data_IF_395710683080
#
_entry.id   IF_395710683080
#
_cell.length_a   1.000
_cell.length_b   1.000
_cell.length_c   1.000
_cell.angle_alpha   90.00
_cell.angle_beta   90.00
_cell.angle_gamma   90.00
#
_symmetry.space_group_name_H-M   'P 1'
#
loop_
_entity.id
_entity.type
_entity.pdbx_description
1 polymer ?
#
# COMPACT_ATOMS: atom_id res chain seq x y z
N UNK A 1 8.94 -16.55 18.67
CA UNK A 1 7.88 -16.00 19.79
C UNK A 1 6.59 -17.05 20.18
N UNK A 2 6.84 -16.83 21.16
CA UNK A 2 5.50 -17.49 22.38
C UNK A 2 4.27 -17.22 22.37
N UNK A 3 3.58 -18.54 22.11
CA UNK A 3 1.71 -18.47 21.52
C UNK A 3 1.43 -17.58 22.92
N UNK A 4 1.90 -17.16 23.90
CA UNK A 4 1.63 -16.13 25.29
C UNK A 4 2.12 -14.35 24.30
N UNK A 5 2.98 -14.30 23.85
CA UNK A 5 3.44 -13.09 23.05
C UNK A 5 2.37 -12.65 21.96
N UNK A 6 1.87 -13.34 21.35
CA UNK A 6 0.43 -13.41 20.30
C UNK A 6 -0.70 -13.12 20.47
N UNK A 7 -1.04 -13.44 21.68
CA UNK A 7 -2.52 -13.79 22.55
C UNK A 7 -3.46 -11.90 22.10
N UNK A 8 -2.31 -11.16 22.75
CA UNK A 8 -3.26 -9.99 22.45
C UNK A 8 -3.39 -9.06 21.28
N UNK A 9 -2.58 -10.24 20.21
CA UNK A 9 -2.96 -9.39 18.93
C UNK A 9 -4.11 -10.29 17.91
N UNK A 10 -4.20 -11.39 18.75
CA UNK A 10 -4.91 -12.79 18.04
C UNK A 10 -6.24 -12.62 18.51
N UNK A 11 -6.64 -12.45 20.08
CA UNK A 11 -7.50 -12.69 20.85
C UNK A 11 -9.23 -11.94 20.11
N UNK A 12 -8.83 -10.58 19.16
CA UNK A 12 -10.26 -10.46 18.35
C UNK A 12 -10.02 -10.92 17.27
N UNK A 13 -9.42 -11.59 16.60
CA UNK A 13 -9.17 -12.08 15.03
C UNK A 13 -10.59 -12.90 14.75
N UNK A 14 -11.01 -13.90 15.67
CA UNK A 14 -12.06 -15.02 15.36
C UNK A 14 -13.10 -14.56 14.99
N UNK A 15 -13.82 -13.44 15.47
CA UNK A 15 -14.95 -12.62 15.29
C UNK A 15 -14.55 -11.91 13.49
N UNK A 16 -13.43 -11.34 13.11
CA UNK A 16 -13.24 -10.86 12.21
C UNK A 16 -13.30 -12.11 10.78
N UNK A 17 -12.01 -12.94 11.05
CA UNK A 17 -12.13 -14.27 10.32
C UNK A 17 -14.02 -14.61 10.14
N UNK A 18 -14.78 -15.25 11.30
CA UNK A 18 -15.95 -15.49 10.86
C UNK A 18 -16.98 -14.53 9.76
N UNK A 19 -16.28 -13.33 9.42
CA UNK A 19 -17.22 -12.39 8.33
C UNK A 19 -16.11 -12.70 7.21
N UNK A 20 -15.67 -12.77 7.40
CA UNK A 20 -14.18 -13.11 5.77
C UNK A 20 -15.06 -14.34 5.52
N UNK A 21 -15.28 -15.06 6.16
CA UNK A 21 -15.45 -15.98 5.79
C UNK A 21 -16.92 -16.42 5.21
N UNK A 22 -18.15 -15.82 6.48
CA UNK A 22 -19.10 -15.86 5.76
C UNK A 22 -19.37 -14.67 4.74
N UNK A 23 -18.94 -13.58 4.26
CA UNK A 23 -18.78 -13.38 2.92
C UNK A 23 -18.69 -14.07 1.77
N UNK A 24 -17.83 -14.94 1.68
CA UNK A 24 -16.98 -16.17 1.06
C UNK A 24 -16.63 -14.82 -0.62
N UNK A 25 -16.17 -13.97 -0.51
CA UNK A 25 -15.68 -13.03 -1.65
C UNK A 25 -14.79 -14.15 -2.48
N UNK A 26 -14.77 -14.04 -3.68
CA UNK A 26 -14.25 -14.89 -4.69
C UNK A 26 -12.68 -13.86 -4.86
N UNK A 27 -12.21 -13.01 -4.22
CA UNK A 27 -11.30 -12.26 -3.95
C UNK A 27 -10.69 -11.78 -2.59
N UNK A 28 -9.78 -12.02 -2.09
CA UNK A 28 -9.22 -11.77 -1.11
C UNK A 28 -7.55 -11.62 -0.68
N UNK A 29 -7.53 -10.55 -0.11
CA UNK A 29 -5.95 -10.32 0.06
C UNK A 29 -5.67 -9.42 1.04
N UNK A 30 -5.12 -9.77 1.84
CA UNK A 30 -4.32 -8.60 2.78
C UNK A 30 -3.59 -7.36 2.46
N UNK A 31 -3.91 -6.37 3.20
CA UNK A 31 -3.08 -4.77 2.56
C UNK A 31 -2.55 -4.14 3.76
N UNK A 32 -1.49 -3.91 4.25
CA UNK A 32 -0.76 -3.25 5.38
C UNK A 32 0.45 -2.35 4.59
N UNK A 33 0.52 -1.15 4.94
CA UNK A 33 1.57 -0.16 4.85
C UNK A 33 2.43 0.44 5.68
N UNK A 34 2.89 1.38 5.55
CA UNK A 34 3.71 2.13 6.60
C UNK A 34 4.12 1.49 7.41
N UNK A 35 4.89 0.25 7.47
CA UNK A 35 5.45 -0.56 8.52
C UNK A 35 6.81 0.20 9.37
N UNK A 36 7.01 1.21 8.36
CA UNK A 36 8.31 1.29 9.54
C UNK A 36 8.78 0.71 10.56
N UNK A 37 9.48 -0.86 9.96
CA UNK A 37 9.58 -1.99 11.24
C UNK A 37 11.01 -1.42 11.64
N UNK A 38 11.14 -1.33 12.97
CA UNK A 38 11.53 -1.36 13.92
C UNK A 38 11.48 0.54 14.42
N UNK A 39 11.34 1.26 13.13
CA UNK A 39 10.89 2.98 13.74
C UNK A 39 9.89 2.78 15.26
N UNK A 40 9.80 2.53 16.27
CA UNK A 40 8.78 2.47 17.45
C UNK A 40 9.28 1.20 18.16
N UNK A 41 8.67 -0.15 17.15
CA UNK A 41 8.73 -1.29 17.65
C UNK A 41 9.01 -2.40 16.07
N UNK A 42 9.08 -3.73 16.52
CA UNK A 42 9.12 -4.07 15.49
C UNK A 42 7.55 -4.86 14.89
N UNK A 43 7.24 -4.86 13.60
CA UNK A 43 6.55 -5.51 12.89
C UNK A 43 6.26 -6.47 12.42
N UNK A 44 7.46 -7.31 12.41
CA UNK A 44 7.52 -8.89 12.01
C UNK A 44 6.34 -9.71 13.41
N UNK A 45 6.01 -9.28 14.49
CA UNK A 45 5.36 -10.28 15.33
C UNK A 45 4.16 -10.02 14.60
N UNK A 46 4.00 -8.96 13.93
CA UNK A 46 1.96 -8.18 13.78
C UNK A 46 1.93 -9.41 12.26
N UNK A 47 3.02 -9.43 11.37
CA UNK A 47 3.53 -10.24 9.98
C UNK A 47 3.07 -11.68 10.30
N UNK A 48 3.78 -11.86 11.99
CA UNK A 48 4.03 -13.44 11.82
C UNK A 48 2.12 -14.24 12.52
N UNK A 49 1.91 -13.20 13.25
CA UNK A 49 0.04 -13.19 13.35
C UNK A 49 -0.84 -13.42 12.48
N UNK A 50 -0.54 -13.25 10.99
CA UNK A 50 -1.11 -13.67 9.80
C UNK A 50 -1.42 -14.70 9.37
N UNK A 51 -0.01 -15.59 10.32
CA UNK A 51 -0.77 -16.97 10.27
C UNK A 51 -1.93 -17.35 10.68
N UNK A 52 -2.42 -16.97 11.44
CA UNK A 52 -3.48 -17.04 12.36
C UNK A 52 -4.91 -17.17 11.21
N UNK A 53 -4.64 -16.06 10.89
CA UNK A 53 -5.72 -15.52 9.39
C UNK A 53 -5.62 -16.57 8.74
N UNK A 54 -4.78 -16.62 7.66
CA UNK A 54 -4.42 -17.25 6.90
C UNK A 54 -5.01 -19.17 6.74
N UNK A 55 -4.80 -19.80 8.11
CA UNK A 55 -5.25 -21.36 8.51
C UNK A 55 -6.23 -21.02 8.77
N UNK A 56 -7.07 -19.52 8.85
CA UNK A 56 -8.44 -20.13 9.22
C UNK A 56 -9.17 -19.52 7.66
N UNK A 57 -8.72 -18.42 6.87
CA UNK A 57 -9.01 -17.84 5.85
C UNK A 57 -8.38 -18.64 4.05
N UNK A 58 -8.37 -19.55 4.11
CA UNK A 58 -7.84 -20.37 3.03
C UNK A 58 -8.29 -19.48 1.62
N UNK A 59 -8.68 -18.40 1.21
CA UNK A 59 -9.41 -17.82 0.50
C UNK A 59 -8.39 -16.55 0.29
N UNK A 60 -7.70 -16.13 1.14
CA UNK A 60 -6.66 -15.17 0.94
C UNK A 60 -5.56 -15.69 0.06
N UNK A 61 -5.71 -14.81 -0.82
CA UNK A 61 -4.94 -14.85 -2.38
C UNK A 61 -3.61 -14.28 -2.21
N UNK A 62 -3.28 -12.99 -1.87
CA UNK A 62 -1.46 -12.25 -1.72
C UNK A 62 -1.68 -11.44 -0.68
N UNK A 63 -0.60 -11.35 -0.21
CA UNK A 63 -0.63 -9.99 0.72
C UNK A 63 -0.19 -8.58 -0.01
N UNK A 64 -0.62 -7.30 -0.22
CA UNK A 64 0.05 -5.60 -0.67
C UNK A 64 0.67 -5.51 0.51
N UNK A 65 1.89 -5.06 0.04
CA UNK A 65 2.74 -3.84 1.37
C UNK A 65 2.56 -2.24 0.23
N UNK A 66 1.74 -1.28 0.86
CA UNK A 66 2.42 -0.65 0.58
C UNK A 66 2.99 0.69 0.83
N UNK A 67 4.48 -0.24 0.84
CA UNK A 67 5.40 1.17 1.09
C UNK A 67 5.58 1.34 2.44
N UNK A 68 7.01 2.36 2.90
CA UNK A 68 7.47 2.38 4.05
C UNK A 68 7.75 1.20 4.40
N UNK A 69 8.30 0.58 4.67
CA UNK A 69 8.01 -0.98 5.07
C UNK A 69 9.65 -1.10 6.17
N UNK A 70 11.06 -0.18 5.76
CA UNK A 70 11.89 -0.73 6.35
C UNK A 70 11.81 0.59 7.39
N UNK A 71 13.28 0.72 8.22
CA UNK A 71 13.47 1.82 9.04
C UNK A 71 14.99 2.49 8.53
N UNK A 72 14.23 3.68 7.90
CA UNK A 72 15.77 4.67 7.56
C UNK A 72 15.83 5.74 8.39
N UNK A 73 15.92 5.45 9.85
CA UNK A 73 15.83 6.47 10.83
C UNK A 73 17.58 5.78 11.15
N UNK A 74 17.72 3.99 11.12
CA UNK A 74 18.26 3.94 11.57
C UNK A 74 20.26 4.70 10.39
N UNK A 75 20.57 5.01 11.31
CA UNK A 75 22.16 5.88 11.07
C UNK A 75 23.22 4.94 10.23
N UNK A 76 22.85 3.58 10.66
CA UNK A 76 23.91 2.33 10.19
C UNK A 76 22.97 1.70 8.75
N UNK A 77 23.72 2.09 7.65
CA UNK A 77 23.12 1.29 6.19
C UNK A 77 22.75 0.47 6.23
N UNK A 78 23.66 -0.90 6.99
CA UNK A 78 23.41 -1.91 6.98
C UNK A 78 22.45 -2.28 8.23
N UNK A 79 21.92 -1.53 9.07
CA UNK A 79 21.17 -1.90 9.80
C UNK A 79 19.67 -1.31 9.14
N UNK A 80 19.72 -0.63 8.28
CA UNK A 80 18.28 -0.25 7.41
C UNK A 80 18.21 -1.30 6.91
N UNK A 81 19.18 -1.40 5.84
CA UNK A 81 18.88 -3.10 5.00
C UNK A 81 18.78 -4.45 5.47
N UNK A 82 19.21 -4.51 6.72
CA UNK A 82 18.32 -5.23 7.45
C UNK A 82 17.46 -5.17 8.02
N UNK A 83 17.13 -4.30 8.55
CA UNK A 83 15.09 -4.00 9.14
C UNK A 83 14.44 -4.09 7.69
N UNK A 84 14.85 -3.99 6.76
CA UNK A 84 13.69 -4.42 5.60
C UNK A 84 14.02 -5.78 5.26
N UNK A 85 15.25 -6.57 5.30
CA UNK A 85 15.21 -7.97 5.16
C UNK A 85 14.30 -8.96 5.81
N UNK A 86 14.69 -8.38 7.16
CA UNK A 86 13.73 -9.23 8.02
C UNK A 86 12.27 -8.98 8.18
N UNK A 87 11.66 -7.99 7.42
CA UNK A 87 10.05 -7.86 7.69
C UNK A 87 9.79 -8.61 6.32
N UNK A 88 10.68 -8.25 5.21
CA UNK A 88 10.86 -8.85 3.95
C UNK A 88 10.74 -10.33 3.80
N UNK A 89 11.44 -11.10 4.88
CA UNK A 89 11.57 -12.27 5.27
C UNK A 89 10.02 -12.93 5.47
N UNK A 90 9.76 -12.33 6.96
CA UNK A 90 8.46 -12.29 7.60
C UNK A 90 7.21 -12.26 6.73
N UNK A 91 7.13 -11.18 5.57
CA UNK A 91 6.14 -11.70 4.93
C UNK A 91 6.03 -12.52 3.95
N UNK A 92 7.07 -12.70 3.39
CA UNK A 92 7.83 -14.38 2.55
C UNK A 92 7.48 -15.47 2.78
N UNK A 93 7.62 -15.81 4.34
CA UNK A 93 7.46 -16.95 5.33
C UNK A 93 5.46 -17.14 5.42
N UNK A 94 4.98 -16.18 5.19
CA UNK A 94 3.53 -16.55 5.13
C UNK A 94 2.77 -17.36 4.24
N UNK A 95 3.76 -18.08 2.73
CA UNK A 95 3.49 -19.01 1.98
C UNK A 95 2.72 -18.03 1.32
N UNK A 96 2.06 -17.57 0.96
CA UNK A 96 1.26 -16.62 -0.24
C UNK A 96 2.09 -15.37 -0.76
N UNK A 97 1.89 -15.18 -2.28
CA UNK A 97 2.69 -14.46 -2.93
C UNK A 97 2.20 -12.63 -1.91
N UNK A 98 3.20 -11.79 -1.98
CA UNK A 98 3.91 -10.76 -1.29
C UNK A 98 3.88 -9.61 -2.86
N UNK A 99 3.33 -8.58 -2.80
CA UNK A 99 3.07 -8.01 -3.55
C UNK A 99 3.49 -6.65 -3.09
N UNK A 100 4.40 -5.58 -3.71
CA UNK A 100 5.12 -4.28 -3.10
C UNK A 100 4.71 -3.11 -3.64
N UNK A 101 4.54 -1.94 -3.06
CA UNK A 101 4.78 -0.71 -3.86
C UNK A 101 5.91 0.07 -3.18
N UNK A 102 6.15 0.88 -3.77
CA UNK A 102 7.72 1.56 -2.99
C UNK A 102 7.42 2.87 -2.71
N UNK A 103 7.59 3.08 -0.97
CA UNK A 103 7.49 4.78 -0.41
C UNK A 103 8.86 5.28 -0.36
N UNK A 104 8.37 6.50 0.07
CA UNK A 104 9.39 7.25 0.26
C UNK A 104 10.51 7.14 1.29
N UNK A 105 10.21 6.47 2.27
CA UNK A 105 11.42 6.28 2.95
C UNK A 105 12.18 4.58 2.67
N UNK A 106 12.04 4.14 1.56
CA UNK A 106 12.30 2.88 1.46
C UNK A 106 13.74 2.96 0.78
N UNK A 107 14.02 3.78 0.19
CA UNK A 107 15.22 4.36 0.03
C UNK A 107 16.50 4.83 0.82
N UNK A 108 15.66 5.23 1.70
CA UNK A 108 16.70 5.82 2.86
C UNK A 108 16.86 7.55 3.00
N UNK A 109 16.79 7.97 1.33
CA UNK A 109 17.23 9.33 0.72
C UNK A 109 16.72 10.53 2.28
N UNK A 110 15.43 10.39 2.10
CA UNK A 110 14.53 11.41 2.74
C UNK A 110 15.90 11.65 4.51
N UNK A 111 15.48 10.92 4.88
CA UNK A 111 16.34 10.79 6.68
C UNK A 111 17.98 11.48 6.34
N UNK A 112 18.91 10.35 5.19
CA UNK A 112 19.69 10.53 5.38
C UNK A 112 20.27 11.93 4.68
N UNK A 113 19.41 12.62 3.89
CA UNK A 113 19.23 13.95 4.06
C UNK A 113 18.65 15.20 5.14
N UNK A 114 17.97 14.39 5.92
CA UNK A 114 17.49 15.67 6.85
C UNK A 114 18.61 15.55 8.04
N UNK A 115 19.17 14.50 7.99
CA UNK A 115 20.31 14.05 9.43
C UNK A 115 21.71 14.44 8.96
N UNK A 116 21.81 14.47 7.30
CA UNK A 116 22.92 15.00 7.20
C UNK A 116 24.18 13.59 7.10
N UNK A 117 23.51 11.79 6.84
CA UNK A 117 24.45 11.38 6.47
C UNK A 117 24.82 11.29 5.01
N UNK A 118 25.50 10.12 4.68
CA UNK A 118 26.21 9.73 3.57
C UNK A 118 24.98 9.03 2.56
N UNK A 119 24.81 10.00 1.36
CA UNK A 119 23.12 9.80 0.66
C UNK A 119 23.55 8.60 -0.63
N UNK A 120 25.53 8.13 -0.49
CA UNK A 120 25.62 7.33 -1.33
C UNK A 120 25.41 5.73 -0.90
N UNK A 121 24.81 5.47 0.27
CA UNK A 121 24.76 4.84 1.28
C UNK A 121 22.63 4.28 1.02
N UNK A 122 21.71 4.92 0.29
CA UNK A 122 20.67 4.43 -0.43
C UNK A 122 20.51 3.83 -1.17
N UNK A 123 19.23 2.70 -0.44
CA UNK A 123 19.31 1.75 -1.63
C UNK A 123 18.33 2.37 -2.53
N UNK A 124 19.14 1.56 -3.86
CA UNK A 124 18.65 1.92 -5.16
C UNK A 124 17.53 0.91 -6.49
N UNK A 125 17.18 1.47 -7.03
CA UNK A 125 16.07 0.76 -7.84
C UNK A 125 16.31 -0.57 -8.08
N UNK A 126 17.59 -1.04 -8.05
CA UNK A 126 17.94 -2.72 -8.33
C UNK A 126 17.98 -3.40 -7.03
N UNK A 127 18.62 -2.54 -6.13
CA UNK A 127 18.60 -3.32 -4.93
C UNK A 127 17.46 -3.56 -3.85
N UNK A 128 16.21 -2.14 -4.52
CA UNK A 128 15.00 -2.29 -3.94
C UNK A 128 14.19 -3.56 -4.54
N UNK A 129 14.22 -3.77 -5.57
CA UNK A 129 13.67 -4.98 -6.39
C UNK A 129 14.62 -6.44 -6.15
N UNK A 130 15.72 -6.61 -5.41
CA UNK A 130 15.95 -7.61 -5.31
C UNK A 130 15.12 -7.78 -3.41
N UNK A 131 15.11 -6.95 -2.81
CA UNK A 131 14.53 -6.98 -1.45
C UNK A 131 13.27 -7.13 -1.42
N UNK A 132 12.54 -6.29 -2.90
CA UNK A 132 10.83 -6.93 -2.73
C UNK A 132 10.15 -7.06 -4.13
N UNK A 133 11.08 -8.02 -5.16
CA UNK A 133 10.89 -8.06 -6.52
C UNK A 133 10.62 -9.81 -6.24
N UNK A 134 10.84 -10.42 -4.97
CA UNK A 134 10.19 -11.82 -4.89
C UNK A 134 9.22 -12.53 -6.19
N UNK A 135 7.95 -11.66 -5.93
CA UNK A 135 6.62 -11.90 -6.74
C UNK A 135 6.19 -10.98 -7.69
N UNK A 136 7.31 -10.20 -8.32
CA UNK A 136 6.94 -9.15 -9.54
C UNK A 136 7.47 -10.05 -10.72
N UNK A 137 6.55 -9.98 -11.47
CA UNK A 137 6.81 -10.85 -12.95
C UNK A 137 8.07 -10.27 -13.55
N UNK A 138 8.38 -8.82 -13.39
CA UNK A 138 8.92 -7.83 -14.04
C UNK A 138 10.44 -7.72 -13.48
N UNK A 139 11.55 -6.83 -14.31
CA UNK A 139 12.50 -6.37 -13.86
C UNK A 139 12.25 -4.94 -13.48
N UNK A 140 11.16 -4.76 -13.02
CA UNK A 140 10.59 -2.96 -12.32
C UNK A 140 9.87 -2.89 -11.31
N UNK A 141 10.37 -1.80 -10.51
CA UNK A 141 9.37 -1.55 -9.40
C UNK A 141 8.31 -1.48 -9.39
N UNK A 142 7.41 -1.32 -10.59
CA UNK A 142 6.17 -1.11 -11.08
C UNK A 142 5.68 -1.88 -12.13
N UNK A 143 4.82 -2.83 -11.98
CA UNK A 143 4.66 -4.03 -12.30
C UNK A 143 2.83 -4.09 -12.13
N UNK A 144 1.72 -4.86 -13.03
CA UNK A 144 0.76 -5.49 -12.61
C UNK A 144 0.69 -7.30 -12.78
N UNK A 145 -0.92 -8.03 -11.91
CA UNK A 145 -0.90 -9.20 -11.89
C UNK A 145 -2.15 -9.15 -12.30
N UNK A 146 -2.96 -10.08 -12.88
CA UNK A 146 -4.02 -10.77 -13.35
C UNK A 146 -4.54 -11.81 -12.78
N UNK A 147 -5.81 -11.80 -12.09
CA UNK A 147 -6.63 -12.33 -11.81
C UNK A 147 -8.13 -13.00 -12.01
N UNK A 148 -8.28 -13.62 -11.95
CA UNK A 148 -9.32 -14.78 -12.80
C UNK A 148 -9.84 -14.40 -11.23
N UNK A 149 -11.48 -14.87 -10.96
CA UNK A 149 -12.11 -14.99 -10.04
C UNK A 149 -13.86 -15.22 -11.16
N UNK A 150 -14.71 -15.65 -9.96
CA UNK A 150 -15.97 -16.28 -10.24
C UNK A 150 -16.92 -15.20 -10.93
N UNK A 151 -16.92 -13.81 -10.04
CA UNK A 151 -17.61 -12.70 -10.05
C UNK A 151 -16.84 -11.63 -10.45
N UNK A 152 -15.55 -11.68 -11.64
CA UNK A 152 -14.80 -11.28 -12.47
C UNK A 152 -13.56 -11.36 -12.49
N UNK A 153 -13.21 -10.50 -13.05
CA UNK A 153 -11.43 -10.35 -13.91
C UNK A 153 -10.97 -9.33 -13.33
N UNK A 154 -9.68 -9.45 -13.20
CA UNK A 154 -9.01 -7.91 -11.63
C UNK A 154 -7.72 -7.73 -12.80
N UNK A 155 -7.12 -6.88 -12.55
CA UNK A 155 -5.82 -6.48 -12.89
C UNK A 155 -5.25 -5.76 -11.23
N UNK A 156 -4.38 -5.87 -10.63
CA UNK A 156 -3.73 -5.41 -9.70
C UNK A 156 -2.62 -4.66 -10.04
N UNK A 157 -2.96 -3.12 -9.73
CA UNK A 157 -1.43 -2.41 -10.48
C UNK A 157 -0.70 -2.10 -9.35
N UNK A 158 0.65 -2.01 -9.01
CA UNK A 158 1.63 -1.63 -8.43
C UNK A 158 2.28 -0.53 -8.60
N UNK A 159 2.61 0.68 -8.02
CA UNK A 159 3.16 1.29 -8.82
C UNK A 159 4.93 1.77 -7.60
N UNK A 160 5.80 2.27 -8.17
CA UNK A 160 6.70 2.43 -7.82
C UNK A 160 6.95 4.38 -7.44
N UNK A 161 6.37 4.43 -6.53
CA UNK A 161 6.27 6.10 -5.99
C UNK A 161 8.08 6.58 -5.66
N UNK A 162 9.03 6.08 -5.95
CA UNK A 162 10.42 6.25 -5.77
C UNK A 162 11.06 6.47 -7.36
N UNK A 163 10.02 6.21 -8.53
CA UNK A 163 10.57 5.86 -9.67
C UNK A 163 11.28 7.53 -10.44
N UNK A 164 11.91 7.99 -9.43
CA UNK A 164 12.80 9.14 -9.57
C UNK A 164 14.48 9.29 -10.08
N UNK A 165 14.90 9.95 -11.27
CA UNK A 165 16.07 10.07 -11.43
C UNK A 165 17.79 9.86 -10.13
N UNK A 166 17.92 8.89 -9.60
CA UNK A 166 18.88 8.82 -9.26
C UNK A 166 20.26 9.55 -9.70
N UNK A 167 20.62 10.77 -9.66
CA UNK A 167 21.31 11.33 -10.21
C UNK A 167 22.73 11.85 -9.01
N UNK A 168 23.58 11.93 -9.19
CA UNK A 168 24.41 12.52 -7.51
C UNK A 168 25.12 13.68 -8.31
N UNK A 169 24.98 14.46 -7.16
CA UNK A 169 26.34 15.87 -7.22
C UNK A 169 27.46 15.66 -7.69
N UNK A 170 28.33 16.59 -7.65
CA UNK A 170 29.43 16.97 -7.95
C UNK A 170 30.67 16.03 -6.66
N UNK A 171 30.10 16.14 -5.21
CA UNK A 171 30.50 14.92 -4.45
C UNK A 171 29.91 13.53 -4.33
N UNK A 172 29.36 12.72 -5.31
CA UNK A 172 28.95 11.82 -5.40
C UNK A 172 27.96 11.29 -4.63
N UNK A 173 26.38 12.67 -3.77
CA UNK A 173 25.90 12.49 -3.40
C UNK A 173 24.29 12.35 -4.06
N UNK A 174 23.46 11.70 -3.56
CA UNK A 174 22.30 11.75 -4.37
C UNK A 174 21.40 13.19 -3.68
N UNK A 175 21.02 14.13 -4.22
CA UNK A 175 20.35 15.42 -3.28
C UNK A 175 18.89 15.13 -3.23
N UNK A 176 18.05 14.03 -3.68
CA UNK A 176 16.21 13.90 -3.44
C UNK A 176 15.46 13.51 -2.97
N UNK A 177 16.42 13.41 -1.45
CA UNK A 177 15.32 13.39 -0.45
C UNK A 177 14.02 12.35 -0.49
N UNK A 178 13.08 13.02 0.08
CA UNK A 178 11.40 12.30 0.41
C UNK A 178 10.87 13.10 -0.69
N UNK A 179 11.81 13.27 -2.44
CA UNK A 179 11.23 13.32 -3.43
C UNK A 179 10.54 12.19 -3.90
N UNK A 180 8.85 11.91 -4.24
CA UNK A 180 8.27 11.07 -4.81
C UNK A 180 8.00 11.70 -6.24
N UNK A 181 8.13 10.51 -6.89
CA UNK A 181 7.96 10.77 -8.56
C UNK A 181 7.78 9.36 -9.05
N UNK A 182 6.77 10.12 -9.96
CA UNK A 182 6.50 8.84 -11.41
C UNK A 182 7.39 9.28 -12.63
N UNK A 183 7.95 8.57 -12.83
CA UNK A 183 8.54 8.85 -14.04
C UNK A 183 8.06 8.61 -15.60
N UNK A 184 8.54 9.55 -16.14
CA UNK A 184 7.41 9.40 -17.94
C UNK A 184 7.62 8.07 -18.77
N UNK A 185 8.46 7.51 -18.19
CA UNK A 185 8.68 5.88 -18.38
C UNK A 185 7.81 5.48 -17.88
N UNK A 186 7.66 4.85 -16.64
CA UNK A 186 6.33 4.74 -15.59
C UNK A 186 4.68 4.81 -15.90
N UNK A 187 5.14 6.02 -16.39
CA UNK A 187 3.71 6.56 -16.63
C UNK A 187 3.06 6.38 -18.29
N UNK A 188 3.93 6.63 -18.86
CA UNK A 188 3.60 5.78 -20.49
C UNK A 188 3.48 4.41 -20.05
N UNK A 189 4.44 3.27 -19.60
CA UNK A 189 3.85 2.21 -19.40
C UNK A 189 2.37 1.96 -18.80
N UNK A 190 2.01 2.94 -17.75
CA UNK A 190 0.91 2.87 -16.88
C UNK A 190 -0.13 2.97 -18.01
N UNK A 191 0.13 4.03 -18.99
CA UNK A 191 -1.25 4.57 -19.90
C UNK A 191 -1.44 3.46 -20.32
N UNK A 192 -0.06 3.03 -21.83
CA UNK A 192 -0.48 2.13 -22.93
C UNK A 192 -0.03 0.66 -22.02
N UNK A 193 0.00 0.16 -20.75
CA UNK A 193 -0.14 -1.25 -20.82
C UNK A 193 -0.99 -1.93 -19.55
N UNK A 194 -0.87 -1.20 -18.72
CA UNK A 194 -1.26 -1.38 -17.16
C UNK A 194 -3.22 -0.76 -17.18
N UNK A 195 -3.14 0.21 -18.16
CA UNK A 195 -4.43 0.36 -18.49
C UNK A 195 -5.15 0.03 -19.37
N UNK A 196 -4.57 -1.03 -20.42
CA UNK A 196 -5.31 -1.79 -21.63
C UNK A 196 -4.78 -3.26 -21.36
N UNK A 197 -6.67 -3.10 -20.85
CA UNK A 197 -7.49 -4.45 -20.27
C UNK A 197 -9.21 -4.36 -20.24
N UNK A 198 -9.72 -5.80 -20.34
CA UNK A 198 -10.91 -5.51 -20.03
C UNK A 198 -11.33 -5.81 -19.25
N UNK A 199 -10.52 -6.30 -17.81
CA UNK A 199 -10.48 -6.23 -16.76
C UNK A 199 -10.89 -5.11 -15.69
N UNK A 200 -11.16 -5.35 -14.80
CA UNK A 200 -11.77 -4.24 -13.22
C UNK A 200 -10.11 -4.17 -12.81
N UNK A 201 -9.84 -2.74 -12.75
CA UNK A 201 -8.11 -2.40 -12.52
C UNK A 201 -8.29 -2.35 -10.86
N UNK A 202 -7.73 -2.41 -9.81
CA UNK A 202 -7.48 -1.76 -8.54
C UNK A 202 -5.87 -1.24 -8.84
N UNK A 203 -5.70 -0.39 -8.79
CA UNK A 203 -4.05 0.54 -8.43
C UNK A 203 -3.60 0.97 -6.65
N UNK A 204 -2.84 0.15 -6.73
CA UNK A 204 -1.89 0.22 -5.17
C UNK A 204 -0.94 1.40 -5.49
N UNK A 205 -0.60 2.35 -4.66
CA UNK A 205 0.73 3.13 -4.71
C UNK A 205 1.04 3.69 -3.02
N UNK A 206 2.03 3.95 -3.34
CA UNK A 206 2.58 4.16 -1.70
C UNK A 206 1.76 5.80 -0.85
N UNK A 207 1.72 6.55 -2.27
CA UNK A 207 1.57 7.75 -2.13
C UNK A 207 0.05 7.84 -2.83
N UNK A 208 -0.72 8.63 -2.75
CA UNK A 208 -2.39 9.21 -2.89
C UNK A 208 -1.92 9.73 -4.62
N UNK A 209 -2.82 9.02 -5.56
CA UNK A 209 -2.32 9.93 -6.83
C UNK A 209 -2.82 11.72 -6.58
N UNK A 210 -3.54 11.92 -6.06
CA UNK A 210 -3.79 12.93 -5.95
C UNK A 210 -4.60 13.39 -4.60
N UNK A 211 -4.76 14.73 -4.58
CA UNK A 211 -5.01 15.38 -3.78
C UNK A 211 -6.61 14.75 -2.96
N UNK A 212 -7.41 14.13 -3.85
CA UNK A 212 -8.72 13.54 -3.10
C UNK A 212 -8.55 12.85 -2.03
N UNK A 213 -7.38 11.80 -2.25
CA UNK A 213 -7.08 10.77 -1.26
C UNK A 213 -7.05 11.27 0.07
N UNK A 214 -6.35 12.72 0.08
CA UNK A 214 -5.84 13.33 1.76
C UNK A 214 -6.93 14.36 1.72
N UNK A 215 -7.41 15.49 1.04
CA UNK A 215 -8.56 16.10 1.16
C UNK A 215 -9.50 15.81 2.54
N UNK A 216 -9.71 16.30 4.03
CA UNK A 216 -10.02 15.97 5.10
C UNK A 216 -9.56 14.96 5.83
N UNK A 217 -8.26 14.44 5.68
CA UNK A 217 -7.71 13.52 6.42
C UNK A 217 -7.42 14.27 8.07
N UNK A 218 -7.37 15.36 7.84
CA UNK A 218 -6.30 16.62 8.94
C UNK A 218 -4.94 16.27 9.14
N UNK A 219 -4.18 15.69 8.24
CA UNK A 219 -2.80 15.55 8.82
C UNK A 219 -2.31 17.14 7.75
N UNK A 220 -1.18 17.02 8.25
CA UNK A 220 -0.45 19.20 7.97
C UNK A 220 -0.37 18.38 6.89
N UNK A 221 -0.45 18.07 5.99
CA UNK A 221 -0.56 17.82 4.22
C UNK A 221 -1.82 18.07 3.63
N UNK A 222 -3.03 18.30 4.34
CA UNK A 222 -4.44 18.42 4.20
C UNK A 222 -4.28 20.23 4.36
N UNK A 223 -3.67 20.91 5.23
CA UNK A 223 -3.86 22.10 5.70
C UNK A 223 -2.27 22.88 5.11
N UNK A 224 -1.63 22.36 4.08
CA UNK A 224 -0.68 23.28 3.77
C UNK A 224 -0.38 23.82 2.54
N UNK A 225 -1.14 22.81 1.53
CA UNK A 225 -0.79 23.21 0.10
C UNK A 225 -2.19 22.07 -0.38
N UNK A 226 -2.50 22.17 -1.62
CA UNK A 226 -2.81 21.09 -2.64
C UNK A 226 -1.64 20.34 -2.71
N UNK A 227 -2.18 18.79 -2.42
CA UNK A 227 -1.16 17.82 -2.75
C UNK A 227 -0.53 17.35 -4.00
N UNK A 228 0.50 18.41 -3.92
CA UNK A 228 1.56 17.82 -5.55
C UNK A 228 3.07 17.28 -4.80
N UNK A 229 3.10 16.42 -4.11
CA UNK A 229 4.16 15.71 -3.58
C UNK A 229 4.50 14.61 -4.45
N UNK A 230 3.47 14.24 -5.36
CA UNK A 230 4.09 12.76 -6.48
C UNK A 230 3.91 13.91 -7.56
N UNK A 231 5.37 14.32 -7.98
CA UNK A 231 5.99 13.86 -9.52
C UNK A 231 4.85 13.36 -10.56
N UNK A 232 4.18 13.24 -11.27
CA UNK A 232 3.49 12.50 -12.33
C UNK A 232 2.58 11.90 -11.82
N UNK A 233 2.24 12.76 -9.97
CA UNK A 233 0.70 11.89 -10.28
C UNK A 233 -0.41 12.77 -10.73
N UNK A 234 -0.55 13.75 -11.22
CA UNK A 234 -1.65 14.32 -12.00
C UNK A 234 -1.87 13.35 -12.95
N UNK A 235 -0.97 13.16 -14.02
CA UNK A 235 -0.62 12.63 -14.94
C UNK A 235 -1.37 11.33 -15.20
N UNK A 236 -0.77 10.73 -14.16
CA UNK A 236 -2.10 9.05 -13.99
C UNK A 236 -3.10 9.72 -13.42
N UNK A 237 -3.77 10.75 -12.36
CA UNK A 237 -4.78 10.97 -12.44
C UNK A 237 -5.64 11.19 -13.54
N UNK A 238 -5.24 11.81 -14.48
CA UNK A 238 -5.84 12.18 -15.76
C UNK A 238 -6.89 10.93 -16.49
N UNK A 239 -5.24 9.99 -16.49
CA UNK A 239 -6.20 8.62 -17.21
C UNK A 239 -6.70 7.73 -16.50
N UNK A 240 -6.34 7.74 -15.48
CA UNK A 240 -7.50 6.61 -14.14
C UNK A 240 -8.93 7.80 -14.57
N UNK A 241 -8.92 8.81 -14.36
CA UNK A 241 -10.39 9.24 -14.73
C UNK A 241 -10.62 9.13 -16.36
N UNK A 242 -10.27 9.07 -16.59
CA UNK A 242 -10.87 8.27 -18.20
C UNK A 242 -10.79 6.92 -18.23
N UNK A 243 -10.11 6.07 -17.62
CA UNK A 243 -10.24 4.79 -17.81
C UNK A 243 -11.54 4.13 -16.68
N UNK A 244 -12.44 4.29 -17.36
CA UNK A 244 -13.61 3.83 -16.61
C UNK A 244 -13.86 1.93 -15.72
N UNK A 245 -12.49 1.17 -16.01
CA UNK A 245 -12.28 0.14 -15.44
C UNK A 245 -11.43 -0.18 -14.08
N UNK A 246 -10.99 1.61 -14.20
CA UNK A 246 -10.31 1.47 -12.63
C UNK A 246 -11.46 1.72 -11.41
N UNK A 247 -11.10 0.69 -10.54
CA UNK A 247 -12.42 0.47 -9.87
C UNK A 247 -12.14 0.94 -8.12
N UNK A 248 -10.83 1.13 -8.32
CA UNK A 248 -10.18 2.19 -6.71
C UNK A 248 -8.86 2.36 -6.73
N UNK A 249 -8.44 3.20 -5.86
CA UNK A 249 -7.12 3.38 -5.72
C UNK A 249 -7.03 3.62 -4.25
N UNK A 250 -5.85 2.88 -3.55
CA UNK A 250 -5.37 2.02 -2.51
C UNK A 250 -3.93 2.87 -2.25
N UNK A 251 -3.91 3.32 -1.07
CA UNK A 251 -2.62 4.43 -0.83
C UNK A 251 -2.23 3.83 1.04
N UNK A 252 -1.19 4.50 1.15
CA UNK A 252 -0.58 4.53 2.60
C UNK A 252 -0.31 6.15 2.71
N UNK A 253 0.72 6.42 3.27
CA UNK A 253 1.63 7.59 3.02
C UNK A 253 1.13 8.67 4.14
N UNK A 254 -0.14 8.90 4.09
CA UNK A 254 -0.78 9.36 4.95
C UNK A 254 -1.00 9.16 6.43
N UNK A 255 -1.10 7.65 6.83
CA UNK A 255 -1.23 7.14 8.36
C UNK A 255 -2.30 7.35 8.43
N UNK A 256 -3.96 8.07 7.74
CA UNK A 256 -4.84 8.01 8.35
C UNK A 256 -6.16 7.24 7.48
N UNK A 257 -6.87 6.37 7.81
CA UNK A 257 -8.48 5.85 7.38
C UNK A 257 -8.85 7.25 6.53
N UNK A 258 -9.00 7.12 5.39
CA UNK A 258 -9.89 7.74 4.56
C UNK A 258 -10.56 7.38 3.29
N UNK A 259 -11.99 7.36 2.82
CA UNK A 259 -12.33 6.94 1.52
C UNK A 259 -12.87 8.35 1.08
N UNK A 260 -12.36 8.50 -0.01
CA UNK A 260 -13.08 9.90 -1.21
C UNK A 260 -13.65 9.18 -2.16
N UNK A 261 -14.56 9.86 -2.55
CA UNK A 261 -14.64 9.44 -4.33
C UNK A 261 -14.22 11.03 -5.07
N UNK A 262 -13.49 10.78 -6.05
CA UNK A 262 -13.43 11.63 -6.90
C UNK A 262 -14.11 11.23 -7.76
N UNK A 263 -15.15 12.34 -8.31
CA UNK A 263 -16.41 11.86 -8.95
C UNK A 263 -17.13 10.27 -8.59
N UNK A 264 -17.21 8.75 -9.34
CA UNK A 264 -17.47 7.77 -8.99
C UNK A 264 -15.89 7.21 -8.36
N UNK A 265 -14.91 7.47 -8.49
CA UNK A 265 -13.78 6.60 -8.34
C UNK A 265 -13.13 7.54 -6.59
N UNK A 266 -13.51 5.77 -5.96
CA UNK A 266 -12.87 5.85 -4.85
C UNK A 266 -11.33 5.73 -4.64
N UNK A 267 -10.83 7.25 -3.92
CA UNK A 267 -9.65 6.80 -3.11
C UNK A 267 -9.14 6.56 -1.67
N UNK A 268 -9.07 5.21 -1.37
CA UNK A 268 -9.00 4.37 -0.30
C UNK A 268 -7.60 5.14 0.53
N UNK A 269 -7.51 6.00 1.80
CA UNK A 269 -5.88 5.71 2.65
C UNK A 269 -6.53 5.02 3.79
N UNK A 270 -5.51 4.35 3.94
CA UNK A 270 -5.25 3.68 5.49
C UNK A 270 -4.33 4.06 6.57
N UNK A 271 -4.51 3.22 7.68
CA UNK A 271 -3.57 3.64 8.80
C UNK A 271 -2.31 3.14 8.50
N UNK A 272 -1.29 3.57 9.17
CA UNK A 272 0.20 2.70 9.25
C UNK A 272 -0.01 1.56 10.39
N UNK A 273 0.44 0.48 9.57
CA UNK A 273 0.75 -0.31 10.78
C UNK A 273 1.56 -0.71 11.98
N UNK A 274 2.46 1.06 12.14
CA UNK A 274 3.26 1.05 13.36
C UNK A 274 2.07 2.08 14.10
N UNK A 275 2.45 1.92 15.44
CA UNK A 275 2.19 2.63 16.61
C UNK A 275 2.71 4.43 16.45
N UNK A 276 2.08 4.56 15.41
CA UNK A 276 2.03 6.53 15.23
C UNK A 276 0.97 7.08 15.06
N UNK A 277 0.13 8.26 15.49
CA UNK A 277 -0.61 9.18 15.87
C UNK A 277 -0.41 10.82 14.88
N UNK A 278 -0.20 10.45 13.70
CA UNK A 278 -0.12 11.69 12.59
C UNK A 278 -1.29 12.69 13.10
N UNK A 279 -2.45 12.43 13.44
CA UNK A 279 -3.41 13.26 12.98
C UNK A 279 -4.33 13.23 13.59
N UNK A 280 -5.12 14.32 14.10
CA UNK A 280 -6.36 14.75 15.10
C UNK A 280 -7.32 13.64 14.33
N UNK A 281 -7.87 12.75 15.16
CA UNK A 281 -8.91 11.50 14.51
C UNK A 281 -8.79 10.21 13.93
N UNK A 282 -7.25 10.39 14.28
CA UNK A 282 -6.61 9.40 14.03
C UNK A 282 -7.12 7.95 15.54
N UNK A 283 -7.52 6.78 15.25
CA UNK A 283 -7.49 6.06 16.82
C UNK A 283 -6.57 6.02 18.14
N UNK A 284 -6.69 6.19 19.20
CA UNK A 284 -5.83 5.76 19.80
C UNK A 284 -5.58 4.72 19.56
N UNK A 285 -3.78 4.28 20.00
CA UNK A 285 -3.24 3.30 19.66
C UNK A 285 -2.09 3.37 21.10
N UNK A 286 -2.14 1.78 21.50
CA UNK A 286 -1.55 1.57 22.84
C UNK A 286 -0.46 0.85 22.60
N UNK A 287 0.88 0.63 22.83
CA UNK A 287 1.40 -0.52 22.45
C UNK A 287 1.46 -2.08 23.73
N UNK A 288 1.38 -2.94 22.94
CA UNK A 288 0.79 -4.27 23.88
C UNK A 288 -0.64 -4.51 23.68
N UNK A 289 -1.25 -3.97 22.80
CA UNK A 289 -2.61 -4.40 22.94
C UNK A 289 -3.08 -4.38 21.45
N UNK A 290 -4.50 -4.65 21.18
CA UNK A 290 -4.74 -5.01 19.54
C UNK A 290 -4.84 -3.76 18.99
N UNK A 291 -4.26 -2.67 19.20
CA UNK A 291 -4.92 -1.33 19.06
C UNK A 291 -3.13 -0.61 18.61
N UNK A 292 -2.13 -1.40 18.87
CA UNK A 292 -0.72 -1.25 18.85
C UNK A 292 -0.59 -1.16 16.95
N UNK A 293 -1.08 -2.24 16.03
CA UNK A 293 -1.14 -2.03 14.85
C UNK A 293 -2.32 -1.69 13.85
N UNK A 294 -2.27 -1.58 12.79
CA UNK A 294 -3.75 -2.35 12.00
C UNK A 294 -3.02 -2.46 11.03
N UNK A 295 -3.94 -2.82 10.31
CA UNK A 295 -4.09 -3.74 8.42
C UNK A 295 -5.53 -4.78 8.17
N UNK A 296 -5.56 -4.28 7.03
CA UNK A 296 -7.15 -4.89 6.74
C UNK A 296 -7.21 -6.05 6.08
N UNK A 297 -7.79 -7.04 6.04
CA UNK A 297 -8.53 -8.02 5.06
C UNK A 297 -9.25 -7.14 3.78
N UNK A 298 -8.55 -7.20 2.49
CA UNK A 298 -9.54 -6.52 1.60
C UNK A 298 -10.17 -7.26 0.89
N UNK A 299 -11.50 -7.57 1.01
CA UNK A 299 -12.59 -8.65 0.23
C UNK A 299 -13.35 -7.90 -1.01
N UNK A 300 -13.44 -8.43 -2.23
CA UNK A 300 -14.37 -7.96 -3.10
C UNK A 300 -14.98 -9.27 -3.64
N UNK A 301 -16.07 -8.35 -3.63
CA UNK A 301 -17.78 -9.62 -4.04
C UNK A 301 -18.53 -8.40 -4.69
N UNK A 302 -19.07 -8.95 -5.87
CA UNK A 302 -19.62 -7.78 -6.76
C UNK A 302 -19.07 -6.77 -6.88
N UNK A 303 -19.98 -5.76 -6.33
CA UNK A 303 -19.55 -3.88 -7.06
C UNK A 303 -18.95 -3.65 -5.39
N UNK A 304 -18.77 -4.24 -4.50
CA UNK A 304 -18.38 -3.78 -3.26
C UNK A 304 -16.88 -4.30 -2.78
N UNK A 305 -15.91 -3.41 -2.46
CA UNK A 305 -15.22 -3.97 -1.69
C UNK A 305 -15.22 -3.70 -0.35
N UNK A 306 -14.84 -4.52 0.50
CA UNK A 306 -14.92 -4.36 1.89
C UNK A 306 -13.78 -4.85 2.60
N UNK A 307 -13.03 -3.57 3.41
CA UNK A 307 -12.35 -3.88 4.45
C UNK A 307 -12.38 -4.26 5.56
N UNK A 308 -11.89 -5.22 5.97
CA UNK A 308 -12.02 -6.15 7.53
C UNK A 308 -10.61 -5.37 8.10
N UNK A 309 -11.12 -4.93 8.63
CA UNK A 309 -9.74 -4.20 9.71
C UNK A 309 -9.13 -5.20 11.04
N UNK A 310 -8.00 -4.98 11.23
CA UNK A 310 -7.31 -6.01 11.91
C UNK A 310 -6.46 -4.81 13.09
N UNK A 311 -6.56 -4.73 14.00
CA UNK A 311 -6.05 -3.41 14.89
C UNK A 311 -6.65 -2.47 15.50
N UNK A 312 -6.24 -1.01 15.34
CA UNK A 312 -7.15 -0.02 15.72
C UNK A 312 -7.61 0.63 14.06
N UNK A 313 -8.72 1.15 14.85
CA UNK A 313 -9.78 1.61 13.50
C UNK A 313 -10.70 0.64 13.43
N UNK A 314 -11.51 1.11 12.35
CA UNK A 314 -12.55 0.02 12.18
C UNK A 314 -12.81 -0.33 10.77
N UNK A 315 -13.76 -1.18 10.88
CA UNK A 315 -14.13 -1.88 9.43
C UNK A 315 -14.92 -0.94 8.32
N UNK A 316 -14.73 -1.18 6.95
CA UNK A 316 -15.53 -0.27 5.78
C UNK A 316 -15.53 -1.08 4.86
N UNK A 317 -16.66 -0.06 4.17
CA UNK A 317 -17.09 -0.48 2.72
C UNK A 317 -16.65 0.17 1.79
N UNK A 318 -16.47 -0.07 0.50
CA UNK A 318 -16.66 1.43 -0.58
C UNK A 318 -17.31 0.42 -1.65
N UNK A 319 -17.87 0.72 -2.38
CA UNK A 319 -18.88 1.16 -3.56
C UNK A 319 -18.18 1.36 -5.05
N UNK A 320 -18.08 0.24 -5.56
CA UNK A 320 -17.42 -0.04 -6.79
C UNK A 320 -17.73 0.54 -8.00
N UNK A 321 -18.61 1.45 -8.10
CA UNK A 321 -19.48 2.54 -8.68
C UNK A 321 -19.45 2.11 -10.42
N UNK A 322 -17.97 2.62 -10.59
CA UNK A 322 -17.18 1.85 -11.73
C UNK A 322 -17.62 0.66 -12.37
N UNK A 323 -17.40 -0.38 -11.37
CA UNK A 323 -17.54 -1.68 -11.95
C UNK A 323 -18.83 -1.97 -12.45
N UNK A 324 -19.94 -1.43 -11.50
CA UNK A 324 -21.08 -1.45 -11.62
C UNK A 324 -21.93 -0.69 -13.45
N UNK A 325 -21.46 0.29 -13.48
CA UNK A 325 -21.59 0.72 -14.64
C UNK A 325 -20.82 0.06 -16.16
N UNK A 326 -19.50 -0.64 -15.74
CA UNK A 326 -19.42 -1.18 -16.69
C UNK A 326 -19.92 -2.71 -17.22
N UNK A 327 -20.24 -3.40 -16.11
CA UNK A 327 -20.91 -5.04 -16.04
C UNK A 327 -22.45 -4.95 -16.85
N UNK A 328 -22.83 -4.23 -16.13
CA UNK A 328 -24.43 -3.52 -16.37
C UNK A 328 -24.62 -3.00 -17.66
N UNK A 329 -23.75 -2.21 -18.59
CA UNK A 329 -24.41 -1.20 -19.68
C UNK A 329 -23.33 -1.74 -20.65
N UNK A 330 -23.11 -2.72 -21.13
CA UNK A 330 -22.24 -3.07 -23.02
C UNK A 330 -22.29 -1.86 -23.70
N UNK A 331 -22.90 -0.44 -23.31
CA UNK A 331 -23.51 0.75 -23.96
C UNK A 331 -23.51 1.95 -23.49
N UNK A 332 -23.29 1.64 -22.17
CA UNK A 332 -23.40 3.19 -21.65
C UNK A 332 -22.60 4.33 -22.63
N UNK A 333 -23.27 4.91 -23.21
CA UNK A 333 -22.98 6.47 -23.83
C UNK A 333 -23.42 7.35 -23.00
N UNK A 334 -22.28 7.97 -22.10
CA UNK A 334 -23.08 9.41 -21.64
C UNK A 334 -22.90 10.18 -22.21
N UNK A 335 -24.52 11.14 -22.63
CA UNK A 335 -23.90 12.05 -23.19
C UNK A 335 -23.56 13.32 -22.07
#
# INVERSE_FOLDING_TARGET
>A
MTNEELLYLTDHYDEKIECINRLNAPLNSIFITDQHNELVSSVVPVIESMHYILDRCPGIRFLVSGGDIGNDYNPDPEGMRASHRRIMEAMYNLGIPVHCCIGNHDDGLGNMIAQHWDTRNAILPDEMHQLCGKYNPTDRNYYYIDIDTEDGDYRMVFLDCTDKPYLTDANGQYPYGWRLEISDEQAEWFENKALDTERGIFVFSHSPLSNAGIIGTGTHRDRIKPYDDLLGGPRLTYHVRKCKRVLALISGHVHYDNIRYDDDLPQITTLCALLQKWAPGCPDRTAETITETAFDVVSVKGDTMYLTRFGAGTDRCVDLIRARSTIYNGGYIHE
#
